data_IF_585347888279
#
_entry.id   IF_585347888279
#
_cell.length_a   1.000
_cell.length_b   1.000
_cell.length_c   1.000
_cell.angle_alpha   90.00
_cell.angle_beta   90.00
_cell.angle_gamma   90.00
#
_symmetry.space_group_name_H-M   'P 1'
#
loop_
_entity.id
_entity.type
_entity.pdbx_description
1 polymer ?
#
# COMPACT_ATOMS: atom_id res chain seq x y z
N UNK A 1 0.10 38.25 -28.41
CA UNK A 1 0.43 37.49 -28.72
C UNK A 1 0.30 36.36 -27.68
N UNK A 2 -0.12 35.95 -26.28
CA UNK A 2 0.10 34.61 -25.44
C UNK A 2 -1.69 34.16 -26.25
N UNK A 3 -2.62 34.87 -26.17
CA UNK A 3 -3.65 34.15 -27.07
C UNK A 3 -3.73 33.50 -28.37
N UNK A 4 -2.78 33.62 -29.12
CA UNK A 4 -2.75 32.93 -30.49
C UNK A 4 -1.74 31.76 -30.30
N UNK A 5 -0.95 31.63 -29.21
CA UNK A 5 0.08 30.21 -29.53
C UNK A 5 -0.92 29.27 -28.81
N UNK A 6 -2.15 29.59 -27.73
CA UNK A 6 -3.29 28.58 -27.32
C UNK A 6 -4.09 27.50 -28.18
N UNK A 7 -4.56 28.83 -29.39
CA UNK A 7 -5.19 28.73 -30.26
C UNK A 7 -4.40 27.17 -31.26
N UNK A 8 -3.09 27.71 -31.37
CA UNK A 8 -2.56 26.76 -32.51
C UNK A 8 -2.21 25.57 -32.30
N UNK A 9 -1.95 25.30 -30.75
CA UNK A 9 -1.28 24.11 -30.28
C UNK A 9 -2.27 23.14 -29.65
N UNK A 10 -4.07 23.52 -29.12
CA UNK A 10 -5.30 22.84 -29.64
C UNK A 10 -5.25 22.23 -30.95
N UNK A 11 -4.91 22.98 -32.11
CA UNK A 11 -5.31 22.45 -33.44
C UNK A 11 -4.09 21.53 -33.89
N UNK A 12 -3.36 21.40 -33.39
CA UNK A 12 -2.23 20.57 -33.70
C UNK A 12 -2.85 18.99 -32.92
N UNK A 13 -3.49 19.16 -31.60
CA UNK A 13 -3.97 17.91 -30.75
C UNK A 13 -5.31 17.30 -31.49
N UNK A 14 -6.01 17.58 -32.16
CA UNK A 14 -6.87 17.28 -32.97
C UNK A 14 -7.08 16.76 -34.18
N UNK A 15 -5.65 16.66 -34.37
CA UNK A 15 -5.28 16.21 -36.21
C UNK A 15 -4.52 14.57 -35.67
N UNK A 16 -4.20 14.89 -34.79
CA UNK A 16 -3.55 13.54 -34.55
C UNK A 16 -4.15 12.34 -33.95
N UNK A 17 -5.75 12.11 -33.90
CA UNK A 17 -6.91 10.93 -33.94
C UNK A 17 -7.33 10.41 -34.86
N UNK A 18 -6.93 10.93 -36.29
CA UNK A 18 -8.09 10.36 -37.62
C UNK A 18 -6.86 9.15 -38.33
N UNK A 19 -5.49 8.61 -37.92
CA UNK A 19 -4.69 7.42 -38.47
C UNK A 19 -5.12 6.35 -37.41
N UNK A 20 -5.52 5.64 -37.50
CA UNK A 20 -5.44 3.70 -38.01
C UNK A 20 -6.29 3.31 -37.20
N UNK A 21 -7.76 2.72 -38.17
CA UNK A 21 -8.41 1.77 -38.20
C UNK A 21 -8.48 0.81 -39.46
N UNK A 22 -7.47 -0.80 -38.88
CA UNK A 22 -7.63 -1.41 -39.38
C UNK A 22 -8.28 -2.87 -38.95
N UNK A 23 -8.86 -2.95 -39.18
CA UNK A 23 -10.01 -4.58 -38.92
C UNK A 23 -8.75 -5.27 -39.48
N UNK A 24 -8.89 -6.39 -38.51
CA UNK A 24 -8.47 -8.05 -38.84
C UNK A 24 -9.50 -8.51 -38.11
N UNK A 25 -10.03 -9.60 -39.58
CA UNK A 25 -10.57 -10.81 -39.09
C UNK A 25 -10.41 -11.65 -38.27
N UNK A 26 -10.99 -12.60 -37.48
CA UNK A 26 -9.98 -13.70 -36.64
C UNK A 26 -10.19 -14.98 -37.58
N UNK A 27 -8.99 -15.67 -37.73
CA UNK A 27 -8.85 -17.00 -38.40
C UNK A 27 -8.95 -18.13 -37.22
N UNK A 28 -9.37 -19.01 -37.32
CA UNK A 28 -9.95 -20.00 -36.43
C UNK A 28 -8.62 -21.05 -36.86
N UNK A 29 -8.10 -21.21 -35.46
CA UNK A 29 -6.81 -22.28 -35.48
C UNK A 29 -7.38 -23.67 -34.14
N UNK A 30 -7.41 -24.83 -34.79
CA UNK A 30 -8.19 -25.97 -34.01
C UNK A 30 -7.53 -26.25 -32.90
N UNK A 31 -7.66 -26.88 -31.66
CA UNK A 31 -7.00 -27.78 -30.84
C UNK A 31 -5.57 -28.81 -31.42
N UNK A 32 -5.16 -29.20 -30.91
CA UNK A 32 -4.33 -30.51 -30.76
C UNK A 32 -4.42 -31.20 -29.29
N UNK A 33 -5.31 -32.76 -29.35
CA UNK A 33 -5.13 -33.42 -28.95
C UNK A 33 -4.29 -34.19 -27.49
N UNK A 34 -4.99 -34.71 -26.33
CA UNK A 34 -4.31 -35.06 -25.28
C UNK A 34 -3.53 -36.08 -25.74
N UNK A 35 -2.12 -36.79 -25.32
CA UNK A 35 -1.48 -37.88 -25.57
C UNK A 35 -0.52 -38.16 -23.71
N UNK A 36 -1.15 -39.29 -23.00
CA UNK A 36 -1.02 -39.88 -21.94
C UNK A 36 0.45 -40.32 -21.92
N UNK A 37 0.73 -40.28 -20.59
CA UNK A 37 2.08 -40.57 -19.90
C UNK A 37 1.96 -42.16 -20.20
N UNK A 38 2.97 -42.79 -20.07
CA UNK A 38 3.44 -43.63 -19.10
C UNK A 38 4.63 -43.56 -17.92
N UNK A 39 4.67 -44.31 -16.89
CA UNK A 39 5.56 -44.26 -15.34
C UNK A 39 7.14 -45.25 -15.14
N UNK A 40 7.38 -43.76 -14.51
CA UNK A 40 8.38 -45.25 -13.73
C UNK A 40 9.77 -44.92 -13.91
N UNK A 41 10.56 -44.53 -13.06
CA UNK A 41 11.79 -45.55 -12.48
C UNK A 41 12.37 -43.99 -11.42
N UNK A 42 11.98 -44.87 -10.43
CA UNK A 42 12.97 -44.48 -8.84
C UNK A 42 14.69 -44.43 -8.91
N UNK A 43 15.13 -43.20 -8.94
CA UNK A 43 16.17 -43.55 -8.89
C UNK A 43 16.60 -42.63 -6.62
N UNK A 44 17.23 -43.66 -5.86
CA UNK A 44 17.56 -42.68 -4.49
C UNK A 44 19.07 -42.69 -4.85
N UNK A 45 19.71 -41.50 -4.58
CA UNK A 45 20.89 -40.63 -3.89
C UNK A 45 20.48 -40.34 -2.97
N UNK A 46 21.51 -40.08 -2.22
CA UNK A 46 21.60 -39.82 -0.81
C UNK A 46 22.54 -38.63 -0.76
N UNK A 47 22.93 -37.44 0.36
CA UNK A 47 23.24 -36.47 -0.02
C UNK A 47 24.42 -36.23 0.76
N UNK A 48 25.14 -35.39 -0.14
CA UNK A 48 26.40 -34.93 0.06
C UNK A 48 25.97 -33.98 0.85
N UNK A 49 26.99 -33.97 1.75
CA UNK A 49 27.22 -32.45 2.70
C UNK A 49 28.39 -31.82 2.39
N UNK A 50 27.72 -30.73 1.80
CA UNK A 50 29.02 -29.45 1.62
C UNK A 50 28.72 -28.42 2.38
N UNK A 51 30.00 -28.66 3.66
CA UNK A 51 29.82 -27.13 4.60
C UNK A 51 30.46 -26.34 3.76
N UNK A 52 29.41 -24.96 3.44
CA UNK A 52 29.97 -23.86 2.89
C UNK A 52 29.52 -22.89 4.12
N UNK A 53 30.39 -22.40 4.60
CA UNK A 53 30.24 -21.17 5.44
C UNK A 53 29.83 -20.12 4.98
N UNK A 54 28.88 -19.79 4.72
CA UNK A 54 28.90 -18.23 4.21
C UNK A 54 28.30 -17.28 5.29
N UNK A 55 28.93 -16.37 5.20
CA UNK A 55 29.20 -15.26 6.48
C UNK A 55 27.68 -14.71 6.24
N UNK A 56 26.64 -14.79 6.52
CA UNK A 56 25.19 -14.27 6.42
C UNK A 56 25.87 -12.32 6.94
N UNK A 57 26.40 -11.48 5.91
CA UNK A 57 25.87 -10.20 6.67
C UNK A 57 24.67 -9.85 6.80
N UNK A 58 24.66 -9.79 7.95
CA UNK A 58 23.24 -9.34 9.00
C UNK A 58 22.86 -8.12 9.12
N UNK A 59 22.47 -7.79 8.02
CA UNK A 59 21.09 -6.67 7.94
C UNK A 59 20.37 -6.27 9.09
N UNK A 60 20.95 -5.53 9.68
CA UNK A 60 20.41 -5.43 11.11
C UNK A 60 19.27 -4.18 11.01
N UNK A 61 18.18 -5.05 10.74
CA UNK A 61 16.59 -4.85 10.15
C UNK A 61 16.46 -3.73 12.04
N UNK A 62 16.10 -2.32 11.58
CA UNK A 62 16.03 -1.77 13.20
C UNK A 62 15.25 -2.32 14.25
N UNK A 63 15.59 -3.07 14.99
CA UNK A 63 14.69 -3.44 16.13
C UNK A 63 14.31 -2.95 17.19
N UNK A 64 13.32 -2.10 16.53
CA UNK A 64 12.49 -0.87 17.61
C UNK A 64 10.89 -1.52 18.24
N UNK A 65 11.31 -2.22 19.59
CA UNK A 65 9.95 -2.57 19.49
C UNK A 65 8.68 -1.61 19.89
N UNK A 66 7.64 -1.82 18.95
CA UNK A 66 6.70 -0.36 19.50
C UNK A 66 6.36 -0.43 20.78
N UNK A 67 6.27 1.29 21.27
CA UNK A 67 6.40 1.43 22.14
C UNK A 67 5.18 1.10 22.95
N UNK A 68 4.67 1.44 24.16
CA UNK A 68 3.64 1.49 24.82
C UNK A 68 2.44 2.11 24.16
N UNK A 69 2.83 2.96 23.31
CA UNK A 69 2.07 4.41 22.93
C UNK A 69 1.63 3.83 21.62
N UNK A 70 1.63 2.71 20.51
CA UNK A 70 1.53 2.23 19.50
C UNK A 70 2.07 3.55 18.03
N UNK A 71 2.96 4.38 18.90
CA UNK A 71 3.66 5.18 17.66
C UNK A 71 4.98 4.36 17.71
N UNK A 72 5.47 4.51 16.45
CA UNK A 72 6.65 4.22 15.62
C UNK A 72 7.04 4.69 14.46
N UNK A 73 8.66 5.21 14.65
CA UNK A 73 9.32 5.88 13.53
C UNK A 73 10.50 5.28 13.12
N UNK A 74 11.14 5.19 11.74
CA UNK A 74 12.07 4.78 11.15
C UNK A 74 12.70 4.98 10.13
N UNK A 75 14.03 5.26 9.73
CA UNK A 75 14.57 5.64 9.10
C UNK A 75 15.30 4.63 7.90
N UNK A 76 15.23 4.55 6.65
CA UNK A 76 15.97 3.91 5.86
C UNK A 76 16.53 4.51 4.46
N UNK A 77 16.99 4.09 3.86
CA UNK A 77 17.59 4.71 2.68
C UNK A 77 17.36 3.69 1.70
N UNK A 78 17.03 4.20 0.00
CA UNK A 78 16.45 3.79 -0.75
C UNK A 78 17.71 3.26 -1.63
N UNK A 79 17.92 2.87 -2.90
CA UNK A 79 18.68 1.81 -3.63
C UNK A 79 19.18 3.12 -4.53
N UNK A 80 18.95 4.17 -4.66
CA UNK A 80 19.61 5.59 -4.69
C UNK A 80 20.34 6.09 -3.93
N UNK A 81 20.34 6.19 -2.30
CA UNK A 81 21.27 6.33 -1.33
C UNK A 81 20.37 7.48 -0.72
N UNK A 82 19.10 8.05 -0.98
CA UNK A 82 18.32 9.05 -0.26
C UNK A 82 17.71 8.63 1.14
N UNK A 83 17.66 9.26 1.91
CA UNK A 83 16.97 8.87 3.18
C UNK A 83 15.56 8.80 3.32
N UNK A 84 14.80 8.15 3.48
CA UNK A 84 13.47 8.51 3.82
C UNK A 84 13.04 8.16 5.30
N UNK A 85 11.53 8.43 6.00
CA UNK A 85 11.49 7.56 7.02
C UNK A 85 9.53 7.69 6.84
N UNK A 86 9.34 6.54 7.51
CA UNK A 86 8.27 5.99 7.96
C UNK A 86 7.55 5.79 9.74
N UNK A 87 6.54 6.68 9.14
CA UNK A 87 5.76 6.66 10.79
C UNK A 87 4.44 5.91 10.72
N UNK A 88 4.45 5.71 12.17
CA UNK A 88 3.16 4.57 12.66
C UNK A 88 2.63 5.61 13.37
N UNK A 89 1.14 5.76 13.27
CA UNK A 89 0.41 6.01 15.13
C UNK A 89 -0.91 5.30 15.27
N UNK A 90 -0.92 4.30 16.08
CA UNK A 90 -2.60 3.44 16.34
C UNK A 90 -3.37 4.65 16.90
N UNK A 91 -4.58 4.69 16.83
CA UNK A 91 -5.70 4.85 17.29
C UNK A 91 -6.91 4.17 16.91
N UNK A 92 -7.72 4.00 18.09
CA UNK A 92 -8.83 3.44 17.95
C UNK A 92 -10.21 4.19 18.44
N UNK A 93 -11.28 3.68 17.73
CA UNK A 93 -12.61 4.57 18.04
C UNK A 93 -12.80 3.79 19.37
N UNK A 94 -12.67 4.23 20.78
CA UNK A 94 -13.35 3.91 21.82
C UNK A 94 -15.09 4.52 22.28
N UNK A 95 -15.00 5.80 21.38
CA UNK A 95 -16.30 6.02 21.32
C UNK A 95 -17.62 5.04 20.91
N UNK A 96 -19.08 5.85 21.47
CA UNK A 96 -20.29 4.91 21.35
C UNK A 96 -20.61 5.11 19.81
N UNK A 97 -20.01 5.70 19.13
CA UNK A 97 -20.17 6.48 17.50
C UNK A 97 -19.01 6.36 16.56
N UNK A 98 -19.25 5.83 15.69
CA UNK A 98 -18.31 5.89 14.56
C UNK A 98 -17.80 7.07 14.49
N UNK A 99 -16.41 7.49 14.09
CA UNK A 99 -15.85 8.83 14.37
C UNK A 99 -15.10 8.96 12.29
N UNK A 100 -14.92 10.05 12.09
CA UNK A 100 -13.95 10.55 11.74
C UNK A 100 -12.38 10.84 11.89
N UNK A 101 -11.69 10.77 11.45
CA UNK A 101 -10.66 11.20 12.47
C UNK A 101 -10.13 12.21 11.34
N UNK A 102 -9.07 13.22 11.84
CA UNK A 102 -9.18 14.30 11.11
C UNK A 102 -7.57 13.95 11.08
N UNK A 103 -6.75 14.60 9.58
CA UNK A 103 -5.25 14.36 9.22
C UNK A 103 -4.13 15.44 10.46
N UNK A 104 -3.61 14.29 11.00
CA UNK A 104 -2.80 15.08 11.97
C UNK A 104 -0.90 15.61 11.15
N UNK A 105 -0.51 15.63 12.16
CA UNK A 105 1.26 16.05 12.06
C UNK A 105 2.03 15.46 12.82
N UNK A 106 2.67 14.67 12.14
CA UNK A 106 3.81 13.83 12.74
C UNK A 106 5.25 14.85 12.24
N UNK A 107 5.90 14.56 13.88
CA UNK A 107 7.37 15.44 14.25
C UNK A 107 7.70 13.91 14.38
N UNK A 108 8.96 14.68 13.51
CA UNK A 108 10.14 13.10 13.99
C UNK A 108 11.51 13.53 14.95
N UNK A 109 11.54 13.05 15.72
CA UNK A 109 12.82 13.45 16.58
C UNK A 109 13.52 12.41 16.57
N UNK A 110 14.71 12.76 16.80
CA UNK A 110 15.90 12.14 17.51
C UNK A 110 15.29 11.70 18.56
N UNK A 111 16.47 10.57 18.88
CA UNK A 111 16.97 9.89 20.31
C UNK A 111 16.78 11.00 21.72
N UNK A 112 17.35 12.23 21.23
CA UNK A 112 17.53 13.09 22.59
C UNK A 112 16.35 14.14 22.52
N UNK A 113 15.05 14.17 21.83
CA UNK A 113 13.78 14.45 21.46
C UNK A 113 14.02 15.94 20.67
N UNK A 114 15.15 16.33 19.82
CA UNK A 114 15.22 17.41 19.32
C UNK A 114 14.50 16.90 17.72
N UNK A 115 13.10 17.77 17.17
CA UNK A 115 12.46 17.63 16.27
C UNK A 115 13.63 17.79 14.77
N UNK A 116 13.48 16.64 13.89
CA UNK A 116 14.42 16.77 12.85
C UNK A 116 13.80 17.31 11.48
N UNK A 117 12.78 16.76 11.09
CA UNK A 117 11.28 17.46 10.50
C UNK A 117 10.25 16.98 10.98
N UNK A 118 9.30 17.58 9.78
CA UNK A 118 7.94 17.06 10.38
C UNK A 118 6.89 16.75 8.64
N UNK A 119 5.77 15.70 9.00
CA UNK A 119 4.96 15.86 7.96
C UNK A 119 4.16 15.77 8.70
N UNK A 120 3.08 17.04 7.59
CA UNK A 120 1.49 17.62 7.88
C UNK A 120 0.21 16.85 6.90
N UNK A 121 -0.75 16.98 7.81
CA UNK A 121 -1.74 16.19 6.72
C UNK A 121 -1.68 15.11 6.53
N UNK A 122 -0.82 14.30 7.51
CA UNK A 122 -0.86 12.72 7.65
C UNK A 122 -1.94 12.21 8.16
N UNK A 123 -3.00 11.38 6.90
CA UNK A 123 -3.76 10.51 7.36
C UNK A 123 -3.95 9.25 7.88
N UNK A 124 -5.26 8.76 8.30
CA UNK A 124 -5.84 7.60 9.08
C UNK A 124 -6.22 6.90 8.19
N UNK A 125 -6.28 5.33 8.28
CA UNK A 125 -6.31 3.93 7.69
C UNK A 125 -7.19 3.53 8.28
N UNK A 126 -8.78 3.13 8.21
CA UNK A 126 -9.13 4.01 7.46
C UNK A 126 -9.85 5.31 8.15
N UNK A 127 -10.09 6.11 7.52
CA UNK A 127 -10.65 7.47 7.64
C UNK A 127 -11.64 7.96 8.73
N UNK A 128 -12.54 6.78 8.46
CA UNK A 128 -13.74 6.40 9.42
C UNK A 128 -13.58 4.98 10.36
N UNK A 129 -13.91 5.25 11.32
CA UNK A 129 -13.39 3.88 12.23
C UNK A 129 -14.53 3.77 12.82
N UNK A 130 -14.87 2.50 12.60
CA UNK A 130 -16.53 2.27 13.44
C UNK A 130 -16.12 1.76 15.17
N UNK A 131 -16.95 1.72 15.80
CA UNK A 131 -16.95 1.64 17.53
C UNK A 131 -15.99 0.56 17.65
N UNK A 132 -15.20 0.75 18.03
CA UNK A 132 -14.32 -0.44 18.37
C UNK A 132 -12.85 -0.78 17.16
N UNK A 133 -13.22 0.04 16.22
CA UNK A 133 -12.47 -0.30 15.05
C UNK A 133 -10.69 0.68 15.75
N UNK A 134 -9.64 -0.06 14.84
CA UNK A 134 -8.46 0.59 14.88
C UNK A 134 -7.93 0.70 14.35
N UNK A 135 -7.35 2.37 13.66
CA UNK A 135 -6.63 2.49 12.46
C UNK A 135 -5.25 2.91 12.50
N UNK A 136 -4.32 3.28 11.31
CA UNK A 136 -3.29 3.46 11.52
C UNK A 136 -3.18 5.32 11.17
N UNK A 137 -2.52 6.20 11.88
CA UNK A 137 -1.76 7.43 10.74
C UNK A 137 -1.00 6.51 10.62
N UNK A 138 -0.68 6.83 8.83
CA UNK A 138 1.03 6.42 8.25
C UNK A 138 0.73 7.44 7.39
N UNK A 139 2.24 7.97 7.27
CA UNK A 139 3.02 8.64 6.12
C UNK A 139 4.74 7.91 6.04
N UNK A 140 5.30 8.23 4.94
CA UNK A 140 6.61 7.84 4.22
C UNK A 140 6.80 8.97 3.48
N UNK A 141 8.24 9.73 3.85
CA UNK A 141 8.49 11.34 3.67
C UNK A 141 9.84 10.88 3.16
N UNK A 142 10.61 11.49 2.25
CA UNK A 142 12.08 11.90 1.93
C UNK A 142 12.47 12.97 2.91
N UNK A 143 13.41 12.73 3.76
CA UNK A 143 14.02 13.61 4.80
C UNK A 143 14.90 14.66 4.51
N UNK A 144 15.40 14.24 3.44
CA UNK A 144 16.73 15.25 3.57
C UNK A 144 18.26 15.20 4.62
N UNK A 145 18.13 13.82 5.33
CA UNK A 145 19.09 13.55 6.30
C UNK A 145 20.50 13.12 5.60
N UNK A 146 21.92 12.66 5.89
CA UNK A 146 22.45 12.59 5.58
C UNK A 146 22.75 11.41 5.60
N UNK A 147 22.20 10.23 6.74
CA UNK A 147 22.31 9.18 6.86
C UNK A 147 21.34 8.45 7.65
N UNK A 148 21.12 7.41 7.96
CA UNK A 148 20.11 6.69 8.09
C UNK A 148 20.00 6.88 10.18
N UNK A 149 19.27 7.39 10.46
CA UNK A 149 19.34 7.43 12.03
C UNK A 149 18.08 7.30 12.60
N UNK A 150 18.19 6.45 14.03
CA UNK A 150 17.01 6.26 15.12
C UNK A 150 15.77 7.38 15.30
N UNK A 151 15.01 7.17 14.98
CA UNK A 151 13.63 7.80 14.87
C UNK A 151 12.49 7.61 16.24
N UNK A 152 12.20 8.61 17.21
CA UNK A 152 10.95 9.16 17.76
C UNK A 152 9.66 9.49 16.85
N UNK A 153 8.63 9.59 17.54
CA UNK A 153 7.29 10.28 16.95
C UNK A 153 6.43 10.50 17.59
N UNK A 154 6.48 12.16 17.46
CA UNK A 154 5.40 12.70 18.14
C UNK A 154 4.16 13.26 17.45
N UNK A 155 2.83 12.76 17.62
CA UNK A 155 1.44 13.19 16.98
C UNK A 155 0.97 14.18 17.30
N UNK A 156 0.77 15.28 16.76
CA UNK A 156 -0.22 16.41 17.25
C UNK A 156 -1.58 16.53 16.50
N UNK A 157 -2.64 17.23 16.70
CA UNK A 157 -3.79 17.25 15.98
C UNK A 157 -4.42 15.98 15.34
N UNK A 158 -4.06 14.81 15.97
CA UNK A 158 -4.95 12.97 16.14
C UNK A 158 -6.33 13.42 16.62
N UNK A 159 -7.68 14.51 16.46
CA UNK A 159 -8.81 14.65 16.90
C UNK A 159 -9.77 13.67 15.69
N UNK A 160 -10.44 13.73 16.37
CA UNK A 160 -11.69 12.62 16.14
C UNK A 160 -13.19 13.34 15.97
N UNK A 161 -13.88 13.47 15.33
CA UNK A 161 -15.08 14.32 15.11
C UNK A 161 -16.50 12.58 14.80
N UNK A 162 -17.59 12.60 15.72
CA UNK A 162 -18.59 11.87 15.24
C UNK A 162 -18.62 12.00 13.89
N UNK A 163 -19.51 10.64 13.23
CA UNK A 163 -19.26 10.69 11.94
C UNK A 163 -20.76 9.68 11.54
N UNK A 164 -21.63 10.33 10.90
CA UNK A 164 -23.02 9.72 10.25
C UNK A 164 -22.71 8.81 8.92
N UNK A 165 -21.98 7.73 9.23
CA UNK A 165 -21.72 7.31 8.19
C UNK A 165 -20.77 5.74 8.35
N UNK A 166 -20.21 5.52 7.48
CA UNK A 166 -19.07 4.51 7.58
C UNK A 166 -19.40 3.19 6.78
N UNK A 167 -19.70 3.52 5.50
CA UNK A 167 -20.01 2.53 4.59
C UNK A 167 -18.79 1.82 4.59
N UNK A 168 -18.52 0.49 4.29
CA UNK A 168 -17.68 -0.32 4.03
C UNK A 168 -18.01 -1.76 2.77
N UNK A 169 -17.17 -1.15 1.43
CA UNK A 169 -17.38 -2.04 0.85
C UNK A 169 -16.75 -3.43 0.75
N UNK A 170 -16.82 -4.66 0.40
CA UNK A 170 -16.46 -5.79 0.68
C UNK A 170 -14.81 -6.06 0.05
N UNK A 171 -14.24 -6.93 0.00
CA UNK A 171 -12.57 -7.29 -0.22
C UNK A 171 -13.35 -8.40 -0.27
N UNK A 172 -12.57 -9.17 -1.93
CA UNK A 172 -12.53 -10.22 -2.19
C UNK A 172 -11.58 -10.90 -2.97
N UNK A 173 -11.11 -12.33 -3.26
CA UNK A 173 -9.87 -12.63 -4.19
C UNK A 173 -8.93 -11.90 -4.22
N UNK A 174 -8.30 -11.33 -2.21
CA UNK A 174 -7.29 -11.12 -2.15
C UNK A 174 -5.96 -11.58 -2.18
N UNK A 175 -4.71 -11.68 -2.86
CA UNK A 175 -4.03 -11.86 -2.78
C UNK A 175 -2.71 -10.66 -2.70
N UNK A 176 -1.49 -11.34 -2.03
CA UNK A 176 -0.23 -10.66 -1.56
C UNK A 176 0.91 -11.61 -2.19
N UNK A 177 1.69 -10.50 -2.70
CA UNK A 177 3.01 -10.90 -3.67
C UNK A 177 4.44 -10.10 -3.72
N UNK A 178 5.55 -10.35 -4.07
CA UNK A 178 6.33 -9.18 -4.33
C UNK A 178 5.98 -8.29 -5.31
N UNK A 179 6.42 -7.16 -5.53
CA UNK A 179 6.31 -6.50 -7.16
C UNK A 179 7.39 -6.81 -7.50
N UNK A 180 6.95 -6.86 -8.99
CA UNK A 180 8.32 -6.83 -10.20
C UNK A 180 8.86 -5.52 -9.98
N UNK A 181 8.66 -4.25 -9.57
CA UNK A 181 9.89 -3.40 -8.45
C UNK A 181 10.14 -3.22 -7.89
N UNK A 182 10.10 -4.36 -6.85
CA UNK A 182 10.34 -4.17 -5.36
C UNK A 182 9.14 -3.55 -3.98
N UNK A 183 9.61 -3.92 -3.01
CA UNK A 183 8.20 -4.03 -2.55
C UNK A 183 7.25 -4.90 -2.50
N UNK A 184 5.98 -4.51 -1.81
CA UNK A 184 4.84 -5.60 -1.99
C UNK A 184 3.91 -5.17 -2.90
N UNK A 185 3.16 -5.96 -3.39
CA UNK A 185 1.75 -5.78 -4.35
C UNK A 185 0.45 -6.72 -3.73
N UNK A 186 -0.33 -5.89 -3.57
CA UNK A 186 -1.11 -6.47 -3.21
C UNK A 186 -2.57 -6.32 -4.07
N UNK A 187 -3.34 -7.42 -4.39
CA UNK A 187 -4.76 -7.43 -5.67
C UNK A 187 -5.60 -7.79 -5.13
N UNK A 188 -6.84 -7.93 -5.15
CA UNK A 188 -8.24 -8.34 -5.28
C UNK A 188 -9.01 -7.45 -6.61
N UNK A 189 -10.73 -7.78 -5.39
CA UNK A 189 -11.47 -7.24 -6.02
C UNK A 189 -12.28 -6.59 -4.95
N UNK A 190 -13.25 -5.28 -4.89
CA UNK A 190 -13.90 -4.52 -4.17
C UNK A 190 -14.97 -4.86 -4.60
N UNK A 191 -16.23 -5.02 -3.65
CA UNK A 191 -17.59 -5.44 -4.38
C UNK A 191 -18.37 -4.18 -3.61
N UNK A 192 -19.32 -3.57 -4.53
CA UNK A 192 -20.32 -2.90 -3.29
C UNK A 192 -22.05 -3.52 -3.68
N UNK A 193 -22.22 -3.92 -2.37
CA UNK A 193 -23.59 -5.11 -2.93
C UNK A 193 -24.78 -4.03 -1.94
N UNK A 194 -24.77 -2.23 -1.78
CA UNK A 194 -25.51 -1.24 -1.84
C UNK A 194 -26.42 -1.10 -3.42
N UNK A 195 -27.20 -0.46 -3.12
CA UNK A 195 -28.08 -0.25 -4.51
C UNK A 195 -27.71 1.29 -4.69
N UNK A 196 -26.31 2.04 -4.44
CA UNK A 196 -25.79 3.09 -4.94
C UNK A 196 -24.50 2.88 -5.81
N UNK A 197 -23.76 3.64 -6.09
CA UNK A 197 -22.98 4.03 -6.54
C UNK A 197 -21.66 4.34 -5.55
N UNK A 198 -20.81 3.92 -5.60
CA UNK A 198 -19.48 4.25 -4.25
C UNK A 198 -19.00 5.05 -5.48
N UNK A 199 -18.77 6.05 -4.94
CA UNK A 199 -17.71 7.28 -5.68
C UNK A 199 -16.77 7.55 -4.91
N UNK A 200 -15.56 7.53 -5.36
CA UNK A 200 -14.23 8.17 -4.84
C UNK A 200 -14.21 6.99 -3.72
N UNK A 201 -13.99 5.54 -4.06
CA UNK A 201 -13.73 4.81 -3.06
C UNK A 201 -12.09 4.57 -3.15
N UNK A 202 -11.90 4.75 -1.38
CA UNK A 202 -10.54 4.30 -1.50
C UNK A 202 -10.42 3.19 -1.01
N UNK A 203 -9.34 2.49 -1.47
CA UNK A 203 -8.35 0.74 -0.35
C UNK A 203 -7.60 1.18 0.02
N UNK A 204 -7.44 0.35 1.26
CA UNK A 204 -6.47 0.65 1.87
C UNK A 204 -6.11 -0.58 2.77
N UNK A 205 -4.99 -0.86 3.09
CA UNK A 205 -4.17 -2.64 3.10
C UNK A 205 -3.35 -1.94 4.45
N UNK A 206 -3.35 -2.70 5.51
CA UNK A 206 -2.55 -2.27 6.63
C UNK A 206 -1.75 -4.05 7.07
N UNK A 207 -0.44 -3.96 6.60
CA UNK A 207 0.70 -5.12 6.35
C UNK A 207 1.20 -5.08 7.71
N UNK A 208 0.95 -6.51 8.28
CA UNK A 208 1.70 -6.63 9.39
C UNK A 208 2.71 -8.11 9.32
N UNK A 209 3.76 -7.83 9.92
CA UNK A 209 4.93 -8.74 10.43
C UNK A 209 4.47 -9.90 11.65
N UNK A 210 5.05 -11.28 11.87
CA UNK A 210 4.03 -12.03 12.50
C UNK A 210 4.54 -11.43 14.35
N UNK A 211 4.51 -10.64 14.77
CA UNK A 211 4.58 -10.17 15.87
C UNK A 211 3.54 -9.12 16.21
N UNK A 212 2.64 -9.27 15.07
CA UNK A 212 1.24 -7.70 14.30
C UNK A 212 1.99 -6.78 14.71
N UNK A 213 2.93 -6.04 13.96
CA UNK A 213 3.88 -5.00 14.37
C UNK A 213 3.02 -4.10 12.96
N UNK A 214 2.95 -3.08 12.45
CA UNK A 214 2.62 -2.57 11.61
C UNK A 214 3.83 -2.45 10.20
N UNK A 215 4.00 -3.12 9.55
CA UNK A 215 4.92 -3.06 8.21
C UNK A 215 4.87 -1.85 7.55
N UNK A 216 3.84 -1.53 6.22
CA UNK A 216 3.03 -0.59 5.63
C UNK A 216 1.89 -0.66 5.92
N UNK A 217 1.70 0.72 5.28
CA UNK A 217 -0.07 0.81 4.63
C UNK A 217 0.14 1.01 3.56
N UNK A 218 -0.83 0.51 2.23
CA UNK A 218 -0.92 0.86 0.88
C UNK A 218 -1.92 1.05 0.90
N UNK A 219 -2.43 2.29 -0.25
CA UNK A 219 -3.49 2.76 -0.02
C UNK A 219 -3.85 3.32 -1.90
N UNK A 220 -4.85 2.88 -2.20
CA UNK A 220 -5.24 3.79 -3.61
C UNK A 220 -6.90 3.79 -3.41
N UNK A 221 -7.33 5.14 -4.69
CA UNK A 221 -8.72 5.57 -4.85
C UNK A 221 -8.44 4.68 -5.98
N UNK A 222 -9.87 4.38 -6.42
CA UNK A 222 -10.40 3.55 -7.49
C UNK A 222 -10.45 4.56 -8.33
N UNK A 223 -9.72 4.24 -9.76
CA UNK A 223 -9.70 5.19 -11.04
C UNK A 223 -11.15 5.51 -11.56
N UNK A 224 -12.23 4.85 -11.16
CA UNK A 224 -13.72 4.74 -11.24
C UNK A 224 -14.33 4.55 -10.80
N UNK A 225 -15.87 5.11 -10.69
CA UNK A 225 -16.70 4.92 -9.91
C UNK A 225 -17.35 3.42 -9.36
N UNK A 226 -17.37 2.74 -8.25
CA UNK A 226 -17.83 1.72 -7.73
C UNK A 226 -19.53 1.32 -8.10
N UNK A 227 -20.24 0.78 -9.24
CA UNK A 227 -21.16 0.27 -9.37
C UNK A 227 -22.29 -0.03 -8.48
N UNK A 228 -23.41 0.69 -8.38
CA UNK A 228 -24.32 -0.36 -7.42
C UNK A 228 -24.43 -1.86 -7.91
N UNK A 229 -24.30 -2.63 -6.82
CA UNK A 229 -24.08 -4.39 -6.66
C UNK A 229 -23.36 -4.77 -7.77
N UNK A 230 -21.59 -3.64 -7.98
CA UNK A 230 -20.64 -4.14 -8.85
C UNK A 230 -19.67 -4.15 -8.21
N UNK A 231 -18.90 -4.69 -8.97
CA UNK A 231 -17.25 -5.42 -8.60
C UNK A 231 -16.61 -4.44 -9.17
N UNK A 232 -15.48 -4.17 -8.98
CA UNK A 232 -13.92 -3.55 -9.53
C UNK A 232 -12.98 -4.16 -9.29
N UNK A 233 -12.06 -4.80 -9.43
CA UNK A 233 -10.38 -5.01 -9.25
C UNK A 233 -9.50 -3.91 -8.79
N UNK A 234 -8.67 -3.92 -7.61
CA UNK A 234 -8.05 -3.49 -7.48
C UNK A 234 -6.49 -3.50 -7.31
N UNK A 235 -5.09 -3.08 -7.24
CA UNK A 235 -4.20 -3.36 -6.86
C UNK A 235 -3.43 -1.87 -6.23
N UNK A 236 -2.45 -2.46 -5.19
CA UNK A 236 -2.14 -1.57 -4.37
C UNK A 236 -0.19 -1.70 -4.18
N UNK A 237 0.42 -0.48 -4.46
CA UNK A 237 1.41 -0.59 -4.18
C UNK A 237 2.13 0.28 -3.75
N UNK A 238 3.31 0.45 -3.41
CA UNK A 238 3.90 1.67 -2.83
C UNK A 238 5.54 1.42 -3.44
N UNK A 239 6.46 2.09 -4.22
CA UNK A 239 7.88 2.43 -4.67
C UNK A 239 8.32 3.15 -3.44
N UNK A 240 7.75 3.70 -2.55
CA UNK A 240 8.57 4.56 -1.72
C UNK A 240 9.15 3.45 -0.35
N UNK A 241 8.66 2.15 -0.24
CA UNK A 241 8.97 1.49 1.00
C UNK A 241 10.30 0.83 0.98
N UNK A 242 10.92 0.94 1.90
CA UNK A 242 11.74 -0.09 2.35
C UNK A 242 12.41 -1.07 1.16
N UNK A 243 13.49 -1.30 0.31
CA UNK A 243 13.52 -2.09 -0.60
C UNK A 243 13.73 -3.38 -0.04
N UNK A 244 14.35 -3.55 1.31
CA UNK A 244 14.40 -5.15 1.87
C UNK A 244 12.57 -5.25 2.11
N UNK A 245 11.84 -4.60 2.26
CA UNK A 245 10.62 -5.16 2.57
C UNK A 245 9.78 -5.85 1.65
N UNK A 246 9.63 -6.77 1.72
CA UNK A 246 8.73 -8.02 0.74
C UNK A 246 8.12 -8.79 1.54
N UNK A 247 6.89 -9.34 0.74
CA UNK A 247 5.81 -10.06 1.01
C UNK A 247 5.95 -11.13 1.68
N UNK A 248 7.40 -11.88 1.84
CA UNK A 248 8.47 -13.06 3.27
C UNK A 248 7.72 -12.20 4.43
N UNK A 249 8.01 -11.28 4.35
CA UNK A 249 8.25 -10.73 5.97
C UNK A 249 6.74 -10.30 6.31
N UNK A 250 5.49 -10.28 5.69
CA UNK A 250 4.47 -10.20 5.66
C UNK A 250 3.45 -11.71 6.21
N UNK A 251 2.91 -11.28 7.69
CA UNK A 251 2.55 -12.30 8.40
C UNK A 251 0.56 -11.96 7.75
N UNK A 252 0.39 -10.96 8.00
CA UNK A 252 -0.92 -10.82 8.20
C UNK A 252 -1.39 -9.05 7.57
N UNK A 253 -2.85 -9.06 6.92
CA UNK A 253 -3.44 -8.10 6.57
C UNK A 253 -4.13 -8.16 6.45
N UNK A 254 -4.87 -6.48 7.15
CA UNK A 254 -6.05 -6.05 7.32
C UNK A 254 -6.40 -5.13 6.00
N UNK A 255 -7.90 -4.96 5.29
CA UNK A 255 -7.94 -5.00 4.07
C UNK A 255 -9.25 -3.43 4.57
N UNK A 256 -9.43 -2.14 3.94
CA UNK A 256 -10.34 -1.65 3.82
C UNK A 256 -10.83 -1.03 2.73
N UNK A 257 -12.08 -0.76 2.37
CA UNK A 257 -12.53 -0.36 0.73
C UNK A 257 -14.04 0.58 1.58
N UNK A 258 -13.85 1.92 1.53
CA UNK A 258 -14.62 2.90 1.89
C UNK A 258 -14.93 4.12 0.67
N UNK A 259 -15.55 4.72 0.86
CA UNK A 259 -16.11 6.05 -0.14
C UNK A 259 -15.39 6.96 1.16
N UNK A 260 -14.23 7.89 0.00
CA UNK A 260 -13.69 9.24 1.28
C UNK A 260 -14.74 10.09 1.50
N UNK A 261 -14.36 10.54 3.02
CA UNK A 261 -15.36 11.32 3.70
C UNK A 261 -15.20 12.64 2.83
#
# INVERSE_FOLDING_TARGET
MKRTLCVLLALCLLLALTACRTEKTPEETSLPTQTQAPADTTETTEPVQTTGSEESTDATQPTETPSDSGRCAYSYADDAGRIWAMGFARVTNDSDSPVLTEPCTFRFNNESGEELFTARDVSCYPQVLKIGETGYYFEIVETGLAEVTPLTLTVEGDESVTFKGGIRYETVNVSMSNSPYGGILISGEVRNSTPETGDLVCIAAIVYDAGDRPLCVLSTILGESLPANGVAGFSLENYDLPPELTASEAANLEIFAYPIA
#
